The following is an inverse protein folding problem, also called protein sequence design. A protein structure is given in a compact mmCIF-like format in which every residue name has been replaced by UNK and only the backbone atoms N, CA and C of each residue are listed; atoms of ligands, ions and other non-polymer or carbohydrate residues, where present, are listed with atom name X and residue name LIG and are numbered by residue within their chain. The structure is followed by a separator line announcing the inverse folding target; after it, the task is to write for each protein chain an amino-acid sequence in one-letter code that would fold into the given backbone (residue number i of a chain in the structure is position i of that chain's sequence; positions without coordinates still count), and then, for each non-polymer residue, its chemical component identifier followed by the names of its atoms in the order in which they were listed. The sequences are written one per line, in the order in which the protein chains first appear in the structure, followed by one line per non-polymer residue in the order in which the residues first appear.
data_IF_073323438083
#
_entry.id   IF_073323438083
#
_cell.length_a   1.000
_cell.length_b   1.000
_cell.length_c   1.000
_cell.angle_alpha   90.00
_cell.angle_beta   90.00
_cell.angle_gamma   90.00
#
_symmetry.space_group_name_H-M   'P 1'
#
loop_
_entity.id
_entity.type
_entity.pdbx_description
1 polymer ?
#
# COMPACT_ATOMS: atom_id res chain seq x y z
N UNK A 1 -4.02 -13.26 12.96
CA UNK A 1 -4.67 -11.80 13.55
C UNK A 1 -3.60 -10.71 12.79
N UNK A 2 -2.70 -10.84 12.86
CA UNK A 2 -1.83 -9.34 12.08
C UNK A 2 -1.20 -9.80 10.63
N UNK A 3 -1.12 -11.41 10.41
CA UNK A 3 -0.83 -11.55 8.95
C UNK A 3 -1.76 -11.43 7.75
N UNK A 4 -3.38 -11.82 8.72
CA UNK A 4 -4.36 -11.66 8.11
C UNK A 4 -4.73 -10.06 7.27
N UNK A 5 -4.35 -9.40 8.30
CA UNK A 5 -4.39 -8.17 8.42
C UNK A 5 -3.98 -7.42 6.92
N UNK A 6 -2.40 -7.85 6.98
CA UNK A 6 -1.41 -7.51 5.72
C UNK A 6 -2.11 -7.96 4.72
N UNK A 7 -2.44 -9.11 4.09
CA UNK A 7 -2.97 -9.47 3.49
C UNK A 7 -4.32 -9.33 2.76
N UNK A 8 -5.15 -8.45 3.52
CA UNK A 8 -6.36 -7.76 3.81
C UNK A 8 -5.75 -6.31 3.23
N UNK A 9 -5.18 -5.71 3.46
CA UNK A 9 -4.26 -4.16 3.31
C UNK A 9 -3.98 -4.70 1.81
N UNK A 10 -2.63 -5.46 1.31
CA UNK A 10 -2.81 -5.56 0.27
C UNK A 10 -3.81 -5.91 -0.89
N UNK A 11 -4.54 -6.80 -0.67
CA UNK A 11 -5.89 -6.79 -1.67
C UNK A 11 -6.76 -5.67 -1.72
N UNK A 12 -6.89 -5.03 -0.96
CA UNK A 12 -7.66 -3.89 -1.06
C UNK A 12 -6.65 -2.40 -1.78
N UNK A 13 -5.26 -2.69 -1.83
CA UNK A 13 -4.12 -1.77 -2.75
C UNK A 13 -4.65 -1.78 -3.68
N UNK A 14 -4.70 -3.34 -4.26
CA UNK A 14 -4.37 -4.06 -5.29
C UNK A 14 -5.81 -3.78 -6.52
N UNK A 15 -6.82 -3.60 -5.45
CA UNK A 15 -8.33 -3.53 -5.98
C UNK A 15 -8.48 -1.87 -6.52
N UNK A 16 -7.85 -0.69 -5.21
CA UNK A 16 -7.68 0.30 -5.65
C UNK A 16 -6.77 0.97 -6.83
N UNK A 17 -5.78 0.16 -7.21
CA UNK A 17 -5.01 0.24 -8.26
C UNK A 17 -5.34 -0.34 -9.06
N UNK A 18 -5.98 -1.07 -9.26
CA UNK A 18 -6.60 -1.83 -10.96
C UNK A 18 -8.14 -0.69 -10.99
N UNK A 19 -8.79 -0.20 -10.42
CA UNK A 19 -9.76 0.86 -9.98
C UNK A 19 -9.39 1.69 -10.99
N UNK A 20 -8.16 2.20 -10.10
CA UNK A 20 -7.63 3.60 -10.46
C UNK A 20 -7.07 3.53 -12.30
N UNK A 21 -6.21 2.76 -12.37
CA UNK A 21 -5.29 2.40 -13.88
C UNK A 21 -6.50 1.76 -14.64
N UNK A 22 -7.10 0.31 -14.63
CA UNK A 22 -7.92 0.12 -15.52
C UNK A 22 -9.11 0.21 -15.92
N UNK A 23 -10.18 1.10 -14.60
CA UNK A 23 -11.53 1.45 -14.62
C UNK A 23 -11.86 2.84 -14.97
N UNK A 24 -10.37 3.69 -14.59
CA UNK A 24 -10.48 5.15 -14.42
C UNK A 24 -11.71 5.74 -13.47
N UNK A 25 -11.76 4.51 -12.36
CA UNK A 25 -12.74 4.94 -10.86
C UNK A 25 -12.13 4.80 -10.16
N UNK A 26 -11.40 5.68 -9.21
CA UNK A 26 -10.88 5.26 -8.17
C UNK A 26 -11.95 5.70 -7.33
N UNK A 27 -11.79 4.30 -5.80
CA UNK A 27 -12.92 4.83 -5.04
C UNK A 27 -12.39 5.25 -3.74
N UNK A 28 -10.57 5.52 -3.71
CA UNK A 28 -10.60 6.23 -2.79
C UNK A 28 -9.50 7.51 -2.90
N UNK A 29 -9.52 8.40 -2.79
CA UNK A 29 -8.50 9.65 -2.96
C UNK A 29 -6.73 8.93 -2.63
N UNK A 30 -6.28 9.69 -2.86
CA UNK A 30 -3.98 9.12 -2.92
C UNK A 30 -4.16 9.46 -1.39
N UNK A 31 -4.45 10.48 -0.54
CA UNK A 31 -4.70 10.42 1.17
C UNK A 31 -4.89 9.05 1.53
N UNK A 32 -6.38 8.55 0.92
CA UNK A 32 -6.77 7.19 1.44
C UNK A 32 -5.71 6.19 1.21
N UNK A 33 -5.43 5.96 -0.05
CA UNK A 33 -4.28 5.12 -0.68
C UNK A 33 -3.17 5.14 0.44
N UNK A 34 -2.62 6.17 0.13
CA UNK A 34 -1.46 6.59 1.47
C UNK A 34 -1.55 6.40 2.97
N UNK A 35 -2.85 6.53 3.29
CA UNK A 35 -2.56 5.41 4.91
C UNK A 35 -2.98 4.41 5.10
N UNK A 36 -3.67 3.74 3.91
CA UNK A 36 -3.53 2.17 3.91
C UNK A 36 -2.28 1.55 3.44
N UNK A 37 -1.20 2.34 2.70
CA UNK A 37 -0.53 1.83 2.19
C UNK A 37 0.63 2.00 3.57
N UNK A 38 0.60 3.07 4.23
CA UNK A 38 1.29 3.42 5.37
C UNK A 38 1.10 2.55 6.75
N UNK A 39 0.08 2.10 6.97
CA UNK A 39 -0.71 0.42 7.86
C UNK A 39 0.10 -0.70 7.33
N UNK A 40 0.21 -0.96 5.77
CA UNK A 40 0.78 -1.92 5.30
C UNK A 40 2.34 -1.79 5.83
N UNK A 41 2.87 -1.05 5.73
CA UNK A 41 4.45 -0.69 5.42
C UNK A 41 4.32 -0.60 7.34
N UNK A 42 4.27 -0.40 8.23
CA UNK A 42 4.18 -0.48 9.51
C UNK A 42 3.72 -1.98 9.90
N UNK A 43 3.05 -2.44 9.56
CA UNK A 43 3.08 -4.01 9.70
C UNK A 43 3.84 -4.87 9.30
N UNK A 44 4.13 -4.65 7.76
CA UNK A 44 5.26 -5.71 6.85
C UNK A 44 6.73 -5.11 7.99
N UNK A 45 6.97 -4.24 8.62
CA UNK A 45 7.94 -3.70 9.56
C UNK A 45 8.02 -4.36 10.72
N UNK A 46 6.93 -4.77 11.78
CA UNK A 46 6.45 -6.00 12.40
C UNK A 46 6.61 -6.99 12.30
N UNK A 47 6.83 -7.59 10.99
CA UNK A 47 6.17 -8.52 10.04
C UNK A 47 7.44 -9.22 9.47
N UNK A 48 8.60 -9.18 9.33
CA UNK A 48 9.61 -9.07 8.56
C UNK A 48 9.00 -10.54 7.70
N UNK A 49 8.65 -11.72 8.29
CA UNK A 49 8.21 -13.12 7.47
C UNK A 49 7.46 -12.69 6.95
N UNK A 50 6.22 -11.47 6.64
CA UNK A 50 5.60 -11.26 5.81
C UNK A 50 5.76 -10.60 4.60
N UNK A 51 7.34 -9.99 4.13
CA UNK A 51 7.65 -9.37 2.90
C UNK A 51 7.26 -10.02 1.74
N UNK A 52 6.71 -9.37 1.01
CA UNK A 52 6.65 -10.01 -0.11
C UNK A 52 7.40 -8.85 -1.56
N UNK A 53 7.93 -9.43 -2.16
CA UNK A 53 8.77 -8.51 -3.36
C UNK A 53 7.66 -7.75 -4.48
N UNK A 54 6.21 -8.41 -4.45
CA UNK A 54 5.24 -7.99 -5.24
C UNK A 54 4.26 -6.79 -4.26
N UNK A 55 4.65 -6.69 -3.20
CA UNK A 55 3.69 -5.79 -2.19
C UNK A 55 3.58 -4.55 -2.67
N UNK A 56 2.36 -3.87 -2.59
CA UNK A 56 1.92 -2.36 -2.89
C UNK A 56 3.17 -1.20 -2.49
N UNK A 57 3.73 -2.01 -1.50
CA UNK A 57 4.90 -0.78 -0.20
C UNK A 57 5.94 -1.02 -1.37
N UNK A 58 6.57 -1.96 -1.43
CA UNK A 58 7.59 -2.03 -2.61
C UNK A 58 7.91 -1.42 -4.16
N UNK A 59 6.71 -1.03 -4.39
CA UNK A 59 6.37 -0.43 -5.72
C UNK A 59 6.33 0.95 -5.40
N UNK A 60 5.49 1.47 -3.89
CA UNK A 60 5.67 2.86 -4.28
C UNK A 60 7.14 3.50 -3.43
N UNK A 61 7.76 2.58 -2.49
CA UNK A 61 9.13 2.54 -1.61
C UNK A 61 10.39 2.62 -2.49
N UNK A 62 10.38 2.55 -3.41
CA UNK A 62 11.22 2.51 -4.34
C UNK A 62 11.69 4.03 -5.08
N UNK A 63 10.57 4.64 -5.03
CA UNK A 63 10.53 6.31 -5.54
C UNK A 63 10.43 7.02 -3.86
N UNK A 64 11.33 7.08 -3.11
CA UNK A 64 11.22 7.93 -1.96
C UNK A 64 11.45 9.25 -2.62
N UNK A 65 10.22 9.74 -3.28
CA UNK A 65 9.96 11.41 -3.28
C UNK A 65 9.93 12.22 -2.03
N UNK A 66 11.27 12.44 -1.73
CA UNK A 66 11.56 13.43 -1.08
C UNK A 66 10.82 14.09 -0.89
N UNK A 67 9.72 14.40 -0.12
CA UNK A 67 8.73 16.09 -0.17
C UNK A 67 8.36 15.64 1.33
N UNK A 68 8.93 16.35 2.10
CA UNK A 68 9.02 16.50 3.14
C UNK A 68 9.53 17.78 3.36
N UNK A 69 8.83 18.94 3.30
CA UNK A 69 9.26 20.48 3.88
C UNK A 69 9.14 21.59 2.76
N UNK A 70 8.12 22.38 2.50
CA UNK A 70 8.64 23.73 2.66
C UNK A 70 7.33 24.32 3.73
#
# INVERSE_FOLDING_TARGET
MSLERIQTLRAELHEHNRRYYVEDAPSISDAGFDALLRELQDLEAQFPEAFDPNSPTQRVGGTVVKSFDA
#
